data_IF_653191601071
#
_entry.id   IF_653191601071
#
_cell.length_a   1.000
_cell.length_b   1.000
_cell.length_c   1.000
_cell.angle_alpha   90.00
_cell.angle_beta   90.00
_cell.angle_gamma   90.00
#
_symmetry.space_group_name_H-M   'P 1'
#
loop_
_entity.id
_entity.type
_entity.pdbx_description
1 polymer ?
#
# COMPACT_ATOMS: atom_id res chain seq x y z
N UNK A 1 -27.44 4.60 1.39
CA UNK A 1 -27.36 5.19 0.21
C UNK A 1 -28.39 6.47 0.11
N UNK A 2 -28.49 6.84 -1.42
CA UNK A 2 -28.93 8.23 -1.54
C UNK A 2 -29.15 8.38 -2.52
N UNK A 3 -30.19 9.50 -3.42
CA UNK A 3 -30.15 10.06 -4.74
C UNK A 3 -31.27 11.37 -4.13
N UNK A 4 -30.07 12.19 -5.60
CA UNK A 4 -31.00 13.85 -5.47
C UNK A 4 -31.78 13.57 -6.72
N UNK A 5 -33.49 13.86 -6.45
CA UNK A 5 -33.81 13.73 -7.75
C UNK A 5 -33.92 15.75 -8.27
N UNK A 6 -33.11 15.69 -9.36
CA UNK A 6 -32.37 17.20 -10.11
C UNK A 6 -34.12 17.83 -9.92
N UNK A 7 -35.36 17.51 -10.68
CA UNK A 7 -36.35 17.69 -11.23
C UNK A 7 -37.26 18.35 -9.89
N UNK A 8 -37.32 17.21 -8.96
CA UNK A 8 -37.97 17.80 -7.68
C UNK A 8 -36.87 18.48 -6.27
N UNK A 9 -35.77 18.65 -6.77
CA UNK A 9 -34.77 19.26 -5.74
C UNK A 9 -34.89 18.56 -5.03
N UNK A 10 -35.67 17.30 -4.67
CA UNK A 10 -35.40 16.48 -3.46
C UNK A 10 -34.13 15.60 -2.77
N UNK A 11 -33.64 15.52 -1.97
CA UNK A 11 -32.89 13.88 -1.42
C UNK A 11 -33.25 13.58 -0.47
N UNK A 12 -33.11 12.13 -1.35
CA UNK A 12 -34.07 10.73 -0.49
C UNK A 12 -32.39 10.26 -0.15
N UNK A 13 -32.96 9.85 0.58
CA UNK A 13 -31.89 9.30 1.90
C UNK A 13 -32.11 8.04 2.27
N UNK A 14 -31.51 6.64 2.10
CA UNK A 14 -31.88 5.30 2.88
C UNK A 14 -30.69 5.30 3.89
N UNK A 15 -31.51 5.45 5.28
CA UNK A 15 -30.93 5.54 6.66
C UNK A 15 -29.75 4.29 6.55
N UNK A 16 -28.59 4.84 7.19
CA UNK A 16 -28.07 3.36 7.77
C UNK A 16 -29.10 3.34 9.38
N UNK A 17 -28.26 1.96 9.39
CA UNK A 17 -29.23 1.35 10.75
C UNK A 17 -29.53 1.80 12.01
N UNK A 18 -28.37 3.16 12.73
CA UNK A 18 -28.21 3.81 13.55
C UNK A 18 -28.57 4.66 13.06
N UNK A 19 -29.25 5.44 12.38
CA UNK A 19 -29.86 6.74 12.12
C UNK A 19 -31.02 7.42 12.91
N UNK A 20 -31.30 8.64 13.67
CA UNK A 20 -31.89 8.66 14.05
C UNK A 20 -32.29 10.55 13.86
N UNK A 21 -33.69 11.00 14.21
CA UNK A 21 -34.09 12.13 14.35
C UNK A 21 -32.65 13.65 14.27
N UNK A 22 -32.03 12.93 15.02
CA UNK A 22 -30.68 13.59 15.93
C UNK A 22 -29.46 13.47 14.91
N UNK A 23 -29.76 12.52 13.62
CA UNK A 23 -28.39 12.27 12.90
C UNK A 23 -28.45 14.24 12.43
N UNK A 24 -27.00 14.16 12.11
CA UNK A 24 -26.87 15.20 11.69
C UNK A 24 -25.94 15.07 9.95
N UNK A 25 -27.08 15.54 9.02
CA UNK A 25 -26.63 15.57 7.93
C UNK A 25 -25.94 16.73 6.94
N UNK A 26 -24.85 15.83 6.36
CA UNK A 26 -23.83 17.23 5.63
C UNK A 26 -23.50 17.12 4.17
N UNK A 27 -24.28 18.13 3.19
CA UNK A 27 -24.09 18.29 2.12
C UNK A 27 -23.50 19.22 1.83
N UNK A 28 -22.59 18.91 0.67
CA UNK A 28 -21.99 20.12 -0.09
C UNK A 28 -22.35 20.75 -1.23
N UNK A 29 -22.41 21.54 -1.28
CA UNK A 29 -22.05 22.46 -3.03
C UNK A 29 -21.28 23.09 -3.69
N UNK A 30 -20.07 23.12 -2.78
CA UNK A 30 -18.83 23.38 -3.22
C UNK A 30 -18.44 22.56 -4.59
N UNK A 31 -18.19 23.15 -5.49
CA UNK A 31 -17.18 22.52 -6.59
C UNK A 31 -16.39 23.17 -7.22
N UNK A 32 -15.19 23.90 -6.54
CA UNK A 32 -13.90 23.93 -6.36
C UNK A 32 -13.31 23.43 -5.61
N UNK A 33 -11.78 23.60 -5.30
CA UNK A 33 -10.82 23.06 -4.90
C UNK A 33 -10.55 24.31 -3.25
N UNK A 34 -10.74 23.72 -2.14
CA UNK A 34 -10.92 24.12 -1.12
C UNK A 34 -10.06 25.57 -0.84
N UNK A 35 -8.18 24.75 -1.09
CA UNK A 35 -7.21 25.49 -0.91
C UNK A 35 -6.09 25.55 -2.28
N UNK A 36 -6.33 26.24 -2.77
CA UNK A 36 -5.26 26.02 -3.90
C UNK A 36 -3.67 27.25 -3.62
N UNK A 37 -2.73 26.23 -4.21
CA UNK A 37 -1.62 27.00 -3.83
C UNK A 37 -0.68 26.45 -5.13
N UNK A 38 -0.24 27.81 -5.87
CA UNK A 38 0.67 27.74 -6.98
C UNK A 38 1.72 29.09 -7.23
N UNK A 39 2.90 28.30 -7.41
CA UNK A 39 4.52 28.99 -7.07
C UNK A 39 4.90 28.80 -5.80
N UNK A 40 4.34 28.51 -5.07
CA UNK A 40 4.65 29.25 -3.46
C UNK A 40 5.99 28.29 -3.12
N UNK A 41 6.75 28.72 -2.34
CA UNK A 41 7.74 28.22 -1.53
C UNK A 41 7.75 28.73 -0.11
N UNK A 42 8.14 27.44 0.46
CA UNK A 42 8.07 27.52 2.09
C UNK A 42 6.76 28.08 2.72
N UNK A 43 5.71 27.19 2.26
CA UNK A 43 4.43 27.68 2.78
C UNK A 43 4.08 26.36 3.71
N UNK A 44 3.53 26.60 4.78
CA UNK A 44 3.33 25.73 5.89
C UNK A 44 1.60 25.81 5.86
N UNK A 45 0.90 24.49 5.89
CA UNK A 45 -0.17 24.78 6.14
C UNK A 45 -0.68 23.77 7.12
N UNK A 46 -1.19 24.16 8.52
CA UNK A 46 -0.84 23.32 9.32
C UNK A 46 -2.22 23.76 10.58
N UNK A 47 -2.79 22.31 11.14
CA UNK A 47 -3.77 22.07 12.06
C UNK A 47 -4.86 22.54 11.63
N UNK A 48 -4.94 22.05 10.22
CA UNK A 48 -6.55 22.62 9.37
C UNK A 48 -7.27 21.64 9.48
N UNK A 49 -8.55 21.37 9.71
CA UNK A 49 -9.73 20.81 9.27
C UNK A 49 -9.93 21.07 7.74
N UNK A 50 -9.93 20.21 6.94
CA UNK A 50 -10.56 20.93 5.66
C UNK A 50 -11.13 19.23 5.69
N UNK A 51 -12.83 19.76 4.64
CA UNK A 51 -13.74 18.75 4.34
C UNK A 51 -14.84 19.43 3.78
N UNK A 52 -15.78 18.23 2.71
CA UNK A 52 -17.06 18.52 2.44
C UNK A 52 -16.74 19.29 0.71
N UNK A 53 -16.05 18.88 0.02
CA UNK A 53 -16.06 19.14 -1.61
C UNK A 53 -16.20 18.46 -2.33
N UNK A 54 -17.00 19.05 -3.38
CA UNK A 54 -17.41 17.74 -4.67
C UNK A 54 -15.83 18.33 -5.65
N UNK A 55 -14.37 18.64 -5.21
CA UNK A 55 -13.39 18.69 -5.96
C UNK A 55 -12.50 18.68 -5.08
N UNK A 56 -11.33 19.28 -5.52
CA UNK A 56 -10.10 18.26 -4.17
C UNK A 56 -10.17 19.05 -3.12
N UNK A 57 -9.66 19.16 -1.92
CA UNK A 57 -9.12 19.85 -0.75
C UNK A 57 -8.24 20.60 -1.07
N UNK A 58 -7.22 20.22 -1.39
CA UNK A 58 -5.70 20.68 -0.95
C UNK A 58 -4.94 20.91 -2.48
N UNK A 59 -4.75 21.57 -3.23
CA UNK A 59 -4.23 21.66 -4.19
C UNK A 59 -2.60 22.36 -4.23
N UNK A 60 -1.53 21.37 -4.64
CA UNK A 60 -0.04 22.58 -4.55
C UNK A 60 0.20 22.16 -5.85
N UNK A 61 0.51 23.12 -6.52
CA UNK A 61 1.36 23.00 -7.74
C UNK A 61 2.57 23.91 -8.17
N UNK A 62 3.43 23.46 -8.86
CA UNK A 62 4.62 24.10 -8.96
C UNK A 62 5.61 24.87 -7.38
N UNK A 63 5.17 24.21 -6.51
CA UNK A 63 5.72 24.01 -5.02
C UNK A 63 7.24 24.08 -4.62
N UNK A 64 7.63 24.51 -3.77
CA UNK A 64 9.23 24.05 -3.45
C UNK A 64 9.39 24.36 -1.75
N UNK A 65 9.62 23.51 -0.97
CA UNK A 65 9.72 23.36 0.61
C UNK A 65 8.29 23.86 1.10
N UNK A 66 6.93 23.48 0.84
CA UNK A 66 5.94 23.36 1.01
C UNK A 66 4.99 22.13 1.70
N UNK A 67 4.79 22.46 3.20
CA UNK A 67 4.18 21.18 3.88
C UNK A 67 2.72 21.67 4.54
N UNK A 68 2.05 20.25 4.13
CA UNK A 68 0.68 20.11 4.93
C UNK A 68 0.77 19.72 6.28
N UNK A 69 0.36 19.94 7.00
CA UNK A 69 1.32 19.00 8.48
C UNK A 69 0.32 19.31 9.49
N UNK A 70 -0.24 18.16 11.06
CA UNK A 70 -1.20 18.04 11.70
C UNK A 70 -2.67 18.39 11.12
N UNK A 71 -3.24 18.05 10.19
CA UNK A 71 -4.20 18.14 9.58
C UNK A 71 -5.58 17.25 9.41
N UNK A 72 -6.24 17.47 9.47
CA UNK A 72 -7.49 16.61 9.35
C UNK A 72 -8.26 16.81 7.38
N UNK A 73 -8.06 15.94 6.68
CA UNK A 73 -8.70 15.94 5.33
C UNK A 73 -9.91 14.92 5.13
N UNK A 74 -11.16 15.61 5.20
CA UNK A 74 -11.91 14.28 4.96
C UNK A 74 -13.11 14.44 4.14
N UNK A 75 -14.20 13.93 3.23
CA UNK A 75 -15.23 13.86 3.01
C UNK A 75 -14.71 15.12 1.48
N UNK A 76 -14.29 14.13 0.91
CA UNK A 76 -14.33 15.09 -0.75
C UNK A 76 -14.65 14.02 -2.13
N UNK A 77 -15.20 14.36 -2.67
CA UNK A 77 -15.19 13.72 -4.37
C UNK A 77 -14.87 13.55 -4.59
N UNK A 78 -13.08 14.62 -5.29
CA UNK A 78 -12.11 14.37 -5.27
C UNK A 78 -10.79 13.93 -4.78
N UNK A 79 -9.72 14.83 -4.53
CA UNK A 79 -9.01 13.83 -4.06
C UNK A 79 -8.79 14.75 -2.39
N UNK A 80 -8.44 14.56 -1.46
CA UNK A 80 -8.08 15.37 -0.07
C UNK A 80 -6.81 16.05 -0.36
N UNK A 81 -5.66 15.54 -1.19
CA UNK A 81 -4.43 16.16 -1.12
C UNK A 81 -3.53 15.71 -2.95
N UNK A 82 -3.54 17.29 -3.56
CA UNK A 82 -3.14 16.92 -4.96
C UNK A 82 -1.87 17.48 -4.93
N UNK A 83 -0.53 17.22 -4.85
CA UNK A 83 0.96 17.93 -4.90
C UNK A 83 1.19 17.38 -6.26
N UNK A 84 1.72 18.58 -6.80
CA UNK A 84 2.27 18.32 -8.42
C UNK A 84 3.63 19.17 -8.67
N UNK A 85 4.29 18.42 -9.47
CA UNK A 85 5.64 19.07 -9.95
C UNK A 85 6.19 20.20 -8.45
N UNK A 86 6.44 19.10 -7.75
CA UNK A 86 6.75 19.68 -6.52
C UNK A 86 8.50 19.08 -6.01
N UNK A 87 8.84 20.16 -5.31
CA UNK A 87 10.17 19.49 -4.77
C UNK A 87 10.35 20.17 -2.92
N UNK A 88 10.92 19.12 -2.19
CA UNK A 88 10.93 18.99 -0.49
C UNK A 88 9.55 19.56 -0.03
N UNK A 89 8.84 19.04 -1.05
CA UNK A 89 7.42 19.76 -0.58
C UNK A 89 6.52 18.07 0.35
N UNK A 90 5.04 18.12 0.36
CA UNK A 90 4.42 16.91 0.69
C UNK A 90 3.61 17.12 2.19
N UNK A 91 2.87 15.63 2.87
CA UNK A 91 1.78 15.88 3.52
C UNK A 91 2.11 15.22 4.50
N UNK A 92 2.65 15.26 5.90
CA UNK A 92 2.91 15.34 7.27
C UNK A 92 1.75 14.77 8.20
N UNK A 93 2.08 14.07 9.72
CA UNK A 93 1.26 13.57 10.94
C UNK A 93 -0.45 14.30 10.47
N UNK A 94 -0.97 13.87 9.71
CA UNK A 94 -2.49 14.18 9.21
C UNK A 94 -2.92 13.18 9.23
N UNK A 95 -4.46 13.25 9.25
CA UNK A 95 -5.37 12.37 8.68
C UNK A 95 -6.09 12.70 7.65
N UNK A 96 -6.21 11.71 6.44
CA UNK A 96 -6.94 12.13 4.96
C UNK A 96 -7.97 10.54 5.00
N UNK A 97 -9.33 10.91 4.94
CA UNK A 97 -10.41 9.98 4.74
C UNK A 97 -11.39 10.31 4.08
N UNK A 98 -11.98 9.41 3.78
CA UNK A 98 -13.98 9.36 3.01
C UNK A 98 -13.32 10.22 1.67
N UNK A 99 -13.10 10.00 0.52
CA UNK A 99 -12.71 10.28 -0.32
C UNK A 99 -13.41 9.40 -1.93
N UNK A 100 -14.00 9.76 -2.80
CA UNK A 100 -14.48 9.09 -3.48
C UNK A 100 -13.47 8.87 -4.70
N UNK A 101 -12.12 8.75 -4.66
CA UNK A 101 -11.27 8.62 -5.50
C UNK A 101 -9.94 8.45 -4.53
N UNK A 102 -9.03 8.14 -5.41
CA UNK A 102 -7.52 8.17 -4.51
C UNK A 102 -7.67 9.78 -3.59
N UNK A 103 -7.04 9.36 -2.52
CA UNK A 103 -7.07 10.23 -1.36
C UNK A 103 -6.05 11.26 -1.52
N UNK A 104 -4.95 11.13 -2.02
CA UNK A 104 -3.38 11.87 -2.42
C UNK A 104 -2.96 11.17 -3.65
N UNK A 105 -2.53 12.76 -4.26
CA UNK A 105 -1.79 12.18 -5.82
C UNK A 105 -0.24 13.63 -5.10
N UNK A 106 0.84 12.52 -5.23
CA UNK A 106 2.10 13.41 -5.18
C UNK A 106 2.89 12.95 -6.48
N UNK A 107 3.24 14.08 -7.03
CA UNK A 107 4.91 14.15 -7.54
C UNK A 107 5.73 15.24 -7.75
N UNK A 108 6.47 15.06 -7.69
CA UNK A 108 7.76 15.44 -8.03
C UNK A 108 9.09 15.26 -8.34
N UNK A 109 9.86 16.09 -8.99
CA UNK A 109 11.44 16.16 -9.74
C UNK A 109 10.99 15.37 -11.08
N UNK A 110 12.12 15.01 -11.57
CA UNK A 110 12.12 14.96 -13.18
C UNK A 110 12.80 13.92 -13.77
N UNK A 111 12.26 12.61 -13.92
CA UNK A 111 12.48 11.44 -14.55
C UNK A 111 13.58 11.46 -15.49
N UNK A 112 13.32 12.25 -16.54
CA UNK A 112 14.08 12.19 -17.78
C UNK A 112 15.62 12.90 -17.49
N UNK A 113 15.52 14.11 -16.26
CA UNK A 113 17.02 14.46 -16.21
C UNK A 113 17.43 13.35 -14.89
N UNK A 114 16.54 13.07 -14.42
CA UNK A 114 16.59 12.38 -12.80
C UNK A 114 16.84 13.11 -11.37
N UNK A 115 16.75 14.43 -11.97
CA UNK A 115 16.31 15.33 -10.51
C UNK A 115 15.79 14.63 -9.10
N UNK A 116 15.94 14.72 -8.27
CA UNK A 116 15.32 14.31 -7.11
C UNK A 116 13.87 15.61 -7.01
N UNK A 117 12.81 15.25 -6.88
CA UNK A 117 12.10 15.91 -5.94
C UNK A 117 12.13 15.96 -4.57
N UNK A 118 12.50 15.14 -3.71
CA UNK A 118 12.94 14.65 -2.54
C UNK A 118 11.12 14.75 -1.76
N UNK A 119 10.07 14.46 -2.17
CA UNK A 119 8.63 15.01 -1.62
C UNK A 119 8.69 14.01 -0.93
N UNK A 120 7.28 14.26 -0.04
CA UNK A 120 7.02 12.82 0.96
C UNK A 120 5.68 13.17 1.61
N UNK A 121 5.08 11.64 1.97
CA UNK A 121 3.99 11.66 2.37
C UNK A 121 4.18 10.65 3.82
N UNK A 122 3.97 10.88 5.29
CA UNK A 122 4.86 10.58 6.36
C UNK A 122 4.27 10.61 7.61
N UNK A 123 4.20 9.48 7.96
CA UNK A 123 3.16 9.43 9.54
C UNK A 123 1.87 10.32 9.34
N UNK A 124 1.19 9.72 8.35
CA UNK A 124 -0.86 10.19 8.12
C UNK A 124 -1.25 8.60 8.32
N UNK A 125 -2.03 9.09 8.75
CA UNK A 125 -3.47 8.00 8.53
C UNK A 125 -4.47 8.45 7.98
N UNK A 126 -4.53 7.08 6.43
CA UNK A 126 -4.87 7.14 5.27
C UNK A 126 -6.01 5.86 5.41
N UNK A 127 -7.34 6.23 4.99
CA UNK A 127 -8.42 5.08 5.03
C UNK A 127 -9.64 5.47 4.73
N UNK A 128 -10.60 4.76 4.17
CA UNK A 128 -11.71 4.66 3.87
C UNK A 128 -11.75 5.70 2.78
N UNK A 129 -10.90 5.42 1.65
CA UNK A 129 -10.65 6.31 0.78
C UNK A 129 -11.28 5.52 -0.46
N UNK A 130 -11.84 5.61 -2.02
CA UNK A 130 -11.95 5.01 -2.98
C UNK A 130 -13.05 4.84 -2.75
N UNK A 131 -14.21 5.10 -2.44
CA UNK A 131 -15.52 4.54 -2.02
C UNK A 131 -16.22 4.68 -3.25
N UNK A 132 -16.32 5.60 -4.21
CA UNK A 132 -16.96 5.25 -5.34
C UNK A 132 -16.28 5.32 -6.74
N UNK A 133 -15.00 5.33 -7.05
CA UNK A 133 -14.17 4.38 -8.16
C UNK A 133 -13.40 3.87 -6.67
N UNK A 134 -13.72 2.55 -7.17
CA UNK A 134 -13.28 0.87 -6.61
C UNK A 134 -12.21 0.44 -7.46
N UNK A 135 -11.77 0.82 -8.68
CA UNK A 135 -11.06 0.07 -9.30
C UNK A 135 -10.01 0.97 -10.15
N UNK A 136 -8.57 0.61 -10.02
CA UNK A 136 -7.64 1.35 -10.97
C UNK A 136 -7.42 2.98 -10.67
N UNK A 137 -7.96 3.06 -9.24
CA UNK A 137 -7.25 4.36 -8.37
C UNK A 137 -6.07 4.56 -7.76
N UNK A 138 -6.05 3.45 -6.92
CA UNK A 138 -5.41 3.51 -5.39
C UNK A 138 -5.75 4.44 -4.93
N UNK A 139 -5.75 3.43 -3.22
CA UNK A 139 -5.46 5.00 -2.12
C UNK A 139 -4.97 6.56 -2.47
N UNK A 140 -3.51 6.30 -2.82
CA UNK A 140 -2.57 7.14 -3.07
C UNK A 140 -1.78 6.79 -3.94
N UNK A 141 -1.69 7.84 -5.30
CA UNK A 141 -1.08 7.84 -6.37
C UNK A 141 0.11 8.50 -5.90
N UNK A 142 1.37 7.75 -5.78
CA UNK A 142 2.38 8.22 -5.65
C UNK A 142 3.11 8.13 -6.34
N UNK A 143 4.20 9.34 -6.99
CA UNK A 143 5.10 9.76 -8.01
C UNK A 143 6.26 10.28 -7.83
N UNK A 144 7.17 10.57 -8.94
CA UNK A 144 8.09 11.46 -9.05
C UNK A 144 9.78 11.10 -8.67
N UNK A 145 10.50 11.77 -8.32
CA UNK A 145 12.33 11.00 -8.26
C UNK A 145 12.57 11.06 -6.95
N UNK A 146 13.14 10.17 -6.17
CA UNK A 146 13.47 10.28 -4.71
C UNK A 146 12.30 10.57 -3.82
N UNK A 147 11.47 10.36 -3.92
CA UNK A 147 10.55 10.83 -2.80
C UNK A 147 10.04 9.68 -1.95
N UNK A 148 9.72 9.85 -0.86
CA UNK A 148 9.39 9.15 0.72
C UNK A 148 8.18 9.14 0.89
N UNK A 149 7.69 7.75 0.88
CA UNK A 149 6.52 7.42 1.70
C UNK A 149 6.89 6.70 2.93
N UNK A 150 6.36 7.16 4.06
CA UNK A 150 7.01 6.72 5.16
C UNK A 150 5.88 6.51 6.54
N UNK A 151 6.31 6.22 7.43
CA UNK A 151 5.67 5.78 8.86
C UNK A 151 3.87 5.94 8.06
N UNK A 152 3.47 5.62 7.20
CA UNK A 152 1.81 5.43 7.66
C UNK A 152 1.37 4.48 7.83
N UNK A 153 -0.25 4.49 8.38
CA UNK A 153 -0.92 3.60 8.22
C UNK A 153 -1.96 3.56 7.40
N UNK A 154 -2.56 2.60 6.45
CA UNK A 154 -3.47 3.31 5.17
C UNK A 154 -4.11 1.61 5.57
N UNK A 155 -5.16 1.86 5.21
CA UNK A 155 -6.53 0.66 6.04
C UNK A 155 -7.66 0.83 4.97
N UNK A 156 -8.55 -0.22 5.32
CA UNK A 156 -10.20 0.27 4.89
C UNK A 156 -10.20 0.73 3.44
N UNK A 157 -9.67 0.61 2.32
CA UNK A 157 -9.50 0.90 1.42
C UNK A 157 -10.19 -0.54 0.06
N UNK A 158 -10.76 -0.09 -0.73
CA UNK A 158 -11.36 -1.00 -1.83
C UNK A 158 -10.75 -1.68 -2.66
N UNK A 159 -9.58 -0.54 -3.32
CA UNK A 159 -8.66 -0.96 -4.13
C UNK A 159 -7.06 -0.99 -3.73
N UNK A 160 -6.17 -0.53 -4.32
CA UNK A 160 -4.60 -0.75 -4.17
C UNK A 160 -4.78 0.57 -2.56
N UNK A 161 -3.99 0.20 -1.59
CA UNK A 161 -3.30 1.04 -0.89
C UNK A 161 -2.50 2.07 -1.82
N UNK A 162 -1.55 1.51 -2.35
CA UNK A 162 -0.40 2.81 -2.96
C UNK A 162 -0.24 1.70 -4.13
N UNK A 163 -0.22 2.98 -5.66
CA UNK A 163 -0.07 2.95 -6.60
C UNK A 163 1.53 4.06 -7.12
N UNK A 164 2.47 3.31 -7.43
CA UNK A 164 3.38 3.84 -7.75
C UNK A 164 3.90 3.77 -9.17
N UNK A 165 3.34 3.12 -9.96
CA UNK A 165 3.60 3.09 -11.45
C UNK A 165 2.56 2.78 -12.31
N UNK A 166 1.67 3.03 -13.17
CA UNK A 166 0.61 2.76 -14.08
C UNK A 166 1.00 3.54 -15.72
N UNK A 167 0.48 2.80 -16.38
CA UNK A 167 0.32 2.97 -17.94
C UNK A 167 -0.77 3.94 -18.17
N UNK A 168 0.21 5.15 -19.20
CA UNK A 168 -1.03 5.96 -19.32
C UNK A 168 0.46 7.57 -19.75
N UNK A 169 1.35 7.36 -20.07
CA UNK A 169 2.26 8.54 -20.13
C UNK A 169 2.39 9.79 -19.55
N UNK A 170 1.53 9.23 -17.95
CA UNK A 170 2.35 10.53 -16.78
C UNK A 170 3.17 10.54 -15.94
N UNK A 171 3.23 11.01 -15.08
CA UNK A 171 4.52 10.76 -14.02
C UNK A 171 4.53 9.48 -13.60
N UNK A 172 6.27 9.03 -13.71
CA UNK A 172 6.30 7.96 -12.95
C UNK A 172 7.67 7.79 -11.80
N UNK A 173 7.40 6.76 -11.11
CA UNK A 173 8.33 6.56 -9.98
C UNK A 173 9.48 5.88 -10.58
N UNK A 174 10.55 6.93 -9.69
CA UNK A 174 12.09 6.40 -9.95
C UNK A 174 13.23 6.78 -8.57
N UNK A 175 13.38 5.71 -8.18
CA UNK A 175 14.34 5.80 -6.69
C UNK A 175 13.22 6.42 -5.78
N UNK A 176 12.24 5.74 -6.00
CA UNK A 176 11.15 6.18 -4.56
C UNK A 176 11.29 4.95 -3.42
N UNK A 177 11.17 5.50 -2.18
CA UNK A 177 11.57 4.70 -1.10
C UNK A 177 9.82 4.59 -0.44
N UNK A 178 9.37 3.52 -0.40
CA UNK A 178 8.39 3.02 0.53
C UNK A 178 8.60 2.00 1.98
N UNK A 179 8.66 2.66 2.92
CA UNK A 179 9.07 2.50 4.13
C UNK A 179 8.03 2.78 5.57
N UNK A 180 8.12 1.70 6.39
CA UNK A 180 7.62 1.49 7.48
C UNK A 180 6.85 1.71 7.92
N UNK A 181 5.76 1.39 6.81
CA UNK A 181 4.71 1.70 6.63
C UNK A 181 3.54 0.55 7.14
N UNK A 182 2.48 0.61 8.13
CA UNK A 182 1.02 -0.27 7.78
C UNK A 182 0.50 -0.34 7.13
N UNK A 183 0.27 -1.42 6.27
CA UNK A 183 -0.95 -1.65 5.43
C UNK A 183 -2.45 -3.00 5.55
N UNK A 184 -3.08 -2.82 5.68
CA UNK A 184 -3.82 -3.84 6.36
C UNK A 184 -5.61 -3.52 5.56
N UNK A 185 -6.37 -4.49 5.70
CA UNK A 185 -7.20 -4.24 5.36
C UNK A 185 -7.96 -3.53 4.19
N UNK A 186 -7.27 -3.75 2.82
CA UNK A 186 -7.09 -3.27 1.94
C UNK A 186 -7.61 -3.95 0.73
N UNK A 187 -7.97 -3.44 -0.51
CA UNK A 187 -7.91 -4.42 -1.77
C UNK A 187 -9.49 -5.25 -1.41
N UNK A 188 -10.41 -4.34 -1.03
CA UNK A 188 -11.25 -5.58 -0.25
C UNK A 188 -12.55 -5.58 -1.50
N UNK A 189 -12.08 -5.19 -2.10
CA UNK A 189 -13.04 -5.51 -3.46
C UNK A 189 -12.87 -5.31 -4.86
N UNK A 190 -11.32 -5.38 -5.16
CA UNK A 190 -10.39 -5.21 -5.63
C UNK A 190 -9.96 -6.84 -6.17
N UNK A 191 -10.02 -7.02 -7.55
CA UNK A 191 -9.12 -8.67 -7.75
C UNK A 191 -7.75 -8.08 -8.89
N UNK A 192 -7.28 -9.22 -9.16
CA UNK A 192 -5.83 -8.70 -9.29
C UNK A 192 -5.00 -7.46 -9.48
N UNK A 193 -4.90 -7.25 -7.95
CA UNK A 193 -4.46 -5.65 -7.11
C UNK A 193 -3.63 -6.29 -6.25
N UNK A 194 -2.44 -5.40 -6.04
CA UNK A 194 -1.62 -5.37 -4.69
C UNK A 194 -1.71 -4.10 -4.01
N UNK A 195 -1.79 -4.52 -2.15
CA UNK A 195 -1.51 -3.66 -1.36
C UNK A 195 -0.92 -2.42 -2.31
N UNK A 196 0.24 -2.51 -2.23
CA UNK A 196 1.51 -1.90 -3.26
C UNK A 196 1.78 -2.42 -4.04
N UNK A 197 1.62 -1.90 -5.64
CA UNK A 197 0.68 -1.54 -6.65
C UNK A 197 1.78 -0.60 -7.63
N UNK A 198 2.49 -1.48 -8.60
CA UNK A 198 3.39 -0.42 -9.88
C UNK A 198 2.95 -1.63 -11.11
N UNK A 199 2.80 -0.91 -12.56
CA UNK A 199 3.04 -1.43 -13.51
C UNK A 199 3.18 -1.06 -14.79
N UNK A 200 3.43 -1.81 -16.06
CA UNK A 200 3.68 -0.98 -17.30
C UNK A 200 4.40 -0.32 -17.85
N UNK A 201 5.18 0.08 -16.59
CA UNK A 201 6.20 1.38 -16.93
C UNK A 201 8.12 1.13 -16.63
N UNK A 202 8.48 1.21 -17.60
CA UNK A 202 9.91 0.49 -17.97
C UNK A 202 10.86 2.14 -17.43
N UNK A 203 10.31 3.32 -17.32
CA UNK A 203 10.69 4.43 -16.33
C UNK A 203 10.98 4.43 -15.09
N UNK A 204 10.20 3.52 -14.82
CA UNK A 204 9.77 3.50 -13.25
C UNK A 204 11.33 2.16 -12.53
N UNK A 205 12.50 2.20 -11.99
CA UNK A 205 13.13 2.03 -11.79
C UNK A 205 14.08 2.25 -10.69
N UNK A 206 14.46 1.08 -9.67
CA UNK A 206 15.47 1.55 -8.32
C UNK A 206 13.90 2.08 -7.32
N UNK A 207 12.54 1.34 -7.43
CA UNK A 207 12.10 1.89 -5.85
C UNK A 207 12.19 0.38 -5.24
N UNK A 208 12.23 0.82 -3.97
CA UNK A 208 12.76 0.24 -2.31
C UNK A 208 11.34 0.67 -1.94
N UNK A 209 10.63 -0.94 -1.49
CA UNK A 209 9.81 -1.32 -0.49
C UNK A 209 10.24 -2.07 0.74
N UNK A 210 10.18 -1.33 2.01
CA UNK A 210 11.27 -1.94 3.18
C UNK A 210 10.63 -1.83 4.54
N UNK A 211 10.87 -2.36 4.81
CA UNK A 211 10.63 -2.73 6.40
C UNK A 211 8.54 -2.62 6.90
N UNK A 212 7.82 -2.68 6.12
CA UNK A 212 6.60 -2.64 5.68
C UNK A 212 6.19 -3.67 6.59
N UNK A 213 4.54 -3.42 7.09
CA UNK A 213 4.02 -4.82 7.21
C UNK A 213 2.74 -4.98 6.97
N UNK A 214 1.99 -5.82 6.14
CA UNK A 214 1.30 -6.09 5.64
C UNK A 214 0.33 -7.15 6.12
N UNK A 215 -0.80 -6.69 6.19
CA UNK A 215 -1.61 -7.88 6.68
C UNK A 215 -3.37 -7.64 6.51
N UNK A 216 -4.11 -8.91 6.46
CA UNK A 216 -5.43 -8.89 6.20
C UNK A 216 -5.62 -7.76 4.76
N UNK A 217 -5.36 -8.62 3.73
CA UNK A 217 -4.81 -8.25 2.37
C UNK A 217 -6.09 -8.87 1.92
N UNK A 218 -7.73 -8.52 1.36
CA UNK A 218 -8.22 -9.68 1.09
C UNK A 218 -8.96 -9.03 -0.09
N UNK A 219 -9.49 -9.48 -0.82
CA UNK A 219 -10.79 -9.88 -1.63
C UNK A 219 -11.91 -10.12 -0.75
N UNK A 220 -13.17 -9.47 -0.49
CA UNK A 220 -13.92 -10.36 0.26
C UNK A 220 -14.64 -10.45 -0.71
N UNK A 221 -15.36 -10.54 -2.22
CA UNK A 221 -15.62 -10.78 -2.75
C UNK A 221 -15.95 -12.14 -3.52
N UNK A 222 -16.96 -13.03 -2.73
CA UNK A 222 -16.66 -14.53 -3.03
C UNK A 222 -16.91 -15.20 -4.15
N UNK A 223 -17.88 -14.44 -5.06
CA UNK A 223 -18.14 -14.57 -6.40
C UNK A 223 -16.39 -14.16 -7.95
N UNK A 224 -15.60 -13.92 -6.86
CA UNK A 224 -14.60 -14.25 -7.73
C UNK A 224 -13.07 -14.56 -7.25
N UNK A 225 -13.22 -15.91 -6.78
CA UNK A 225 -12.53 -16.83 -5.75
C UNK A 225 -11.06 -17.01 -6.29
N UNK A 226 -11.27 -16.57 -7.77
CA UNK A 226 -9.86 -17.32 -8.36
C UNK A 226 -8.56 -15.97 -8.77
N UNK A 227 -9.26 -14.48 -8.09
CA UNK A 227 -8.59 -13.92 -8.38
C UNK A 227 -7.57 -13.22 -7.19
N UNK A 228 -6.10 -13.21 -7.05
CA UNK A 228 -5.59 -12.64 -6.28
C UNK A 228 -5.39 -11.57 -5.68
N UNK A 229 -5.46 -11.25 -4.11
CA UNK A 229 -4.93 -10.12 -4.20
C UNK A 229 -3.95 -10.19 -3.38
N UNK A 230 -2.58 -9.15 -3.55
CA UNK A 230 -1.29 -9.81 -3.38
C UNK A 230 -1.03 -8.35 -2.08
N UNK A 231 -0.16 -8.81 -1.48
CA UNK A 231 0.72 -7.45 -0.74
C UNK A 231 1.48 -6.39 -1.59
N UNK A 232 2.13 -7.54 -2.16
CA UNK A 232 2.99 -6.48 -3.38
C UNK A 232 3.00 -7.05 -4.96
N UNK A 233 2.96 -5.94 -5.54
CA UNK A 233 2.10 -6.26 -7.32
C UNK A 233 2.67 -5.46 -8.00
N UNK A 234 4.17 -6.56 -8.67
CA UNK A 234 4.88 -5.66 -10.05
C UNK A 234 4.02 -6.17 -10.90
N UNK A 235 3.88 -5.74 -12.31
CA UNK A 235 2.92 -5.92 -12.98
C UNK A 235 3.35 -5.64 -14.32
N UNK A 236 3.10 -6.20 -15.44
CA UNK A 236 3.44 -6.49 -16.67
C UNK A 236 4.55 -5.64 -17.29
N UNK A 237 5.72 -6.72 -16.45
CA UNK A 237 7.15 -6.17 -17.24
C UNK A 237 7.94 -4.91 -16.41
N UNK A 238 6.86 -4.82 -15.18
CA UNK A 238 7.69 -3.74 -14.26
C UNK A 238 9.09 -4.50 -13.08
N UNK A 239 10.18 -4.11 -13.35
CA UNK A 239 11.32 -4.42 -13.18
C UNK A 239 12.33 -3.50 -11.99
N UNK A 240 13.11 -4.10 -11.78
CA UNK A 240 14.50 -3.40 -11.07
C UNK A 240 14.03 -3.07 -9.73
N UNK A 241 12.89 -3.95 -8.98
CA UNK A 241 12.53 -3.21 -7.41
C UNK A 241 13.20 -4.00 -6.53
N UNK A 242 13.02 -3.53 -4.98
CA UNK A 242 13.80 -3.96 -3.95
C UNK A 242 12.91 -3.78 -2.97
N UNK A 243 12.47 -5.43 -2.38
CA UNK A 243 11.49 -5.50 -1.48
C UNK A 243 12.43 -6.15 -0.29
N UNK A 244 12.53 -5.62 1.01
CA UNK A 244 13.43 -5.97 1.72
C UNK A 244 12.98 -5.93 3.25
N UNK A 245 13.20 -6.32 4.18
CA UNK A 245 12.67 -6.58 5.36
C UNK A 245 11.14 -6.22 5.61
N UNK A 246 10.05 -6.82 5.16
CA UNK A 246 9.49 -6.28 5.48
C UNK A 246 8.25 -7.60 5.94
N UNK A 247 7.16 -7.39 6.66
CA UNK A 247 6.66 -8.61 7.57
C UNK A 247 5.36 -8.62 6.52
N UNK A 248 4.81 -9.84 6.32
CA UNK A 248 3.79 -10.44 5.38
C UNK A 248 3.14 -11.17 5.98
N UNK A 249 2.14 -10.70 6.82
CA UNK A 249 1.04 -11.53 7.42
C UNK A 249 1.06 -11.17 8.86
N UNK A 250 0.49 -11.85 9.92
CA UNK A 250 -0.41 -13.21 9.87
C UNK A 250 -1.83 -12.65 9.08
N UNK A 251 -2.76 -13.47 9.50
CA UNK A 251 -3.67 -13.08 8.67
C UNK A 251 -4.22 -12.74 7.42
N UNK A 252 -3.64 -13.23 6.35
CA UNK A 252 -3.36 -13.21 5.01
C UNK A 252 -4.79 -13.96 5.02
N UNK A 253 -6.26 -13.79 5.20
CA UNK A 253 -7.24 -14.45 5.05
C UNK A 253 -7.92 -14.88 3.44
N UNK A 254 -7.54 -16.04 3.33
CA UNK A 254 -7.95 -16.22 2.03
C UNK A 254 -6.98 -17.63 0.98
N UNK A 255 -7.49 -18.27 0.45
CA UNK A 255 -7.21 -19.35 -0.12
C UNK A 255 -5.81 -18.36 -1.58
N UNK A 256 -5.82 -17.36 -1.90
CA UNK A 256 -5.39 -16.92 -2.83
C UNK A 256 -4.20 -15.42 -2.65
N UNK A 257 -4.15 -15.69 -1.23
CA UNK A 257 -3.29 -14.38 -1.25
C UNK A 257 -1.49 -14.52 -1.59
N UNK A 258 -0.98 -14.03 -2.25
CA UNK A 258 0.52 -14.11 -2.64
C UNK A 258 0.81 -12.77 -2.26
N UNK A 259 2.09 -13.11 -1.32
CA UNK A 259 2.60 -11.71 -0.90
C UNK A 259 3.69 -11.14 -1.74
N UNK A 260 4.07 -11.56 -2.79
CA UNK A 260 4.94 -10.98 -3.68
C UNK A 260 4.69 -11.40 -5.41
N UNK A 261 3.59 -10.35 -6.08
CA UNK A 261 3.62 -11.47 -7.17
C UNK A 261 4.62 -10.30 -8.26
N UNK A 262 5.63 -10.98 -8.94
CA UNK A 262 5.80 -10.26 -10.42
C UNK A 262 5.67 -10.99 -11.39
N UNK A 263 4.89 -10.08 -12.66
CA UNK A 263 4.26 -10.27 -13.62
C UNK A 263 4.94 -9.47 -14.87
N UNK A 264 5.85 -10.54 -15.30
CA UNK A 264 6.84 -10.80 -16.60
C UNK A 264 8.25 -9.67 -16.19
N UNK A 265 7.95 -9.04 -15.10
CA UNK A 265 9.24 -8.47 -14.83
C UNK A 265 10.29 -9.44 -14.41
N UNK A 266 11.83 -8.54 -14.02
CA UNK A 266 13.27 -9.32 -14.19
C UNK A 266 14.14 -7.93 -13.14
N UNK A 267 15.24 -8.50 -12.37
CA UNK A 267 15.97 -7.42 -11.78
C UNK A 267 15.21 -7.17 -10.53
N UNK A 268 14.38 -8.20 -10.33
CA UNK A 268 13.98 -7.94 -8.66
C UNK A 268 14.38 -8.43 -7.39
N UNK A 269 14.80 -8.09 -6.40
CA UNK A 269 15.42 -8.44 -5.16
C UNK A 269 14.21 -8.39 -4.11
N UNK A 270 14.21 -9.87 -3.79
CA UNK A 270 13.39 -9.73 -2.35
C UNK A 270 14.81 -10.54 -1.26
N UNK A 271 14.87 -9.29 -0.42
CA UNK A 271 15.39 -9.87 0.80
C UNK A 271 14.89 -9.55 1.90
N UNK A 272 15.79 -10.79 3.16
CA UNK A 272 15.41 -10.09 4.32
C UNK A 272 14.13 -9.99 4.85
N UNK A 273 12.84 -10.56 4.23
CA UNK A 273 11.18 -10.48 4.57
C UNK A 273 11.15 -11.76 5.25
N UNK A 274 10.03 -11.62 6.46
CA UNK A 274 9.26 -12.18 7.21
C UNK A 274 8.18 -12.42 6.48
N UNK A 275 7.56 -14.23 6.35
CA UNK A 275 6.64 -14.37 5.70
C UNK A 275 5.71 -14.98 6.80
N UNK A 276 4.48 -14.45 7.10
CA UNK A 276 3.92 -15.70 8.40
C UNK A 276 3.11 -16.16 8.02
N UNK A 277 2.40 -17.50 8.02
CA UNK A 277 0.76 -18.12 7.07
C UNK A 277 0.81 -17.58 6.08
N UNK A 278 1.55 -17.09 4.89
CA UNK A 278 1.71 -16.81 3.67
C UNK A 278 1.75 -18.17 2.82
N UNK A 279 0.21 -18.76 2.24
CA UNK A 279 0.07 -20.00 1.60
C UNK A 279 1.35 -19.91 -0.04
N UNK A 280 0.86 -18.23 -0.66
CA UNK A 280 2.38 -18.30 -1.88
C UNK A 280 2.88 -16.87 -1.36
N UNK A 281 4.07 -17.42 -1.00
CA UNK A 281 4.99 -16.46 -0.66
C UNK A 281 5.48 -15.35 -1.73
N UNK A 282 5.85 -16.17 -3.24
CA UNK A 282 6.44 -15.67 -3.97
C UNK A 282 5.26 -16.35 -5.18
N UNK A 283 5.32 -15.48 -6.28
CA UNK A 283 4.79 -15.66 -7.18
C UNK A 283 5.19 -15.03 -8.85
N UNK A 284 6.09 -16.03 -9.46
CA UNK A 284 6.62 -15.18 -10.88
C UNK A 284 5.61 -15.86 -12.63
N UNK A 285 5.26 -15.05 -13.04
CA UNK A 285 4.92 -15.24 -14.34
C UNK A 285 6.47 -14.47 -15.22
N UNK A 286 6.74 -15.74 -15.81
CA UNK A 286 7.81 -14.82 -17.27
C UNK A 286 7.02 -15.35 -18.55
N UNK A 287 7.02 -14.65 -19.57
CA UNK A 287 6.82 -14.64 -20.67
C UNK A 287 7.72 -15.71 -21.61
N UNK A 288 7.53 -16.83 -22.50
CA UNK A 288 8.35 -17.52 -22.94
C UNK A 288 9.25 -16.47 -23.72
N UNK A 289 9.29 -15.39 -24.25
CA UNK A 289 9.87 -14.63 -25.10
C UNK A 289 9.59 -12.67 -24.60
N UNK A 290 10.29 -12.84 -23.58
CA UNK A 290 10.99 -11.73 -22.75
C UNK A 290 10.63 -10.21 -23.09
N UNK A 291 11.93 -10.56 -24.56
CA UNK A 291 12.35 -9.17 -25.27
C UNK A 291 11.31 -8.87 -26.20
N UNK A 292 10.78 -10.16 -26.86
CA UNK A 292 9.44 -9.59 -27.30
C UNK A 292 8.23 -8.68 -26.43
N UNK A 293 8.16 -9.10 -25.34
CA UNK A 293 6.88 -8.76 -24.62
C UNK A 293 7.37 -7.31 -24.12
N UNK A 294 8.81 -6.97 -24.16
CA UNK A 294 9.02 -5.73 -23.70
C UNK A 294 9.14 -5.03 -24.92
N UNK A 295 9.17 -5.25 -26.16
CA UNK A 295 9.30 -4.12 -27.38
C UNK A 295 8.36 -4.17 -28.07
N UNK A 296 7.75 -4.82 -28.29
CA UNK A 296 6.22 -5.15 -28.70
C UNK A 296 4.75 -4.46 -27.98
N UNK A 297 4.31 -3.01 -28.77
CA UNK A 297 2.96 -2.77 -28.28
C UNK A 297 1.69 -3.60 -27.89
N UNK A 298 2.21 -5.07 -28.42
CA UNK A 298 0.90 -5.88 -27.43
C UNK A 298 1.01 -6.97 -27.19
N UNK A 299 2.65 -6.67 -26.66
CA UNK A 299 3.17 -7.19 -25.18
C UNK A 299 2.79 -7.06 -23.85
N UNK A 300 3.48 -6.89 -23.38
CA UNK A 300 3.20 -6.21 -21.63
C UNK A 300 2.58 -5.17 -21.50
N UNK A 301 2.81 -4.78 -22.49
CA UNK A 301 2.39 -2.69 -22.38
C UNK A 301 3.41 -1.97 -22.08
N UNK A 302 4.26 -1.93 -21.58
CA UNK A 302 4.99 -1.40 -21.08
C UNK A 302 6.31 -0.60 -22.06
N UNK A 303 6.41 -0.99 -23.86
CA UNK A 303 6.76 -0.83 -24.72
C UNK A 303 7.12 0.47 -24.78
N UNK A 304 5.53 1.72 -25.08
CA UNK A 304 5.90 2.91 -25.06
C UNK A 304 6.62 3.46 -24.12
N UNK A 305 6.55 3.35 -23.01
CA UNK A 305 7.58 4.00 -21.48
C UNK A 305 8.93 3.18 -21.88
N UNK A 306 9.63 2.32 -22.37
CA UNK A 306 10.29 2.17 -22.61
C UNK A 306 11.39 2.64 -23.88
N UNK A 307 10.76 2.81 -24.46
CA UNK A 307 11.07 3.61 -26.06
C UNK A 307 11.00 5.71 -25.42
N UNK A 308 10.53 5.78 -24.25
CA UNK A 308 10.75 7.19 -23.80
C UNK A 308 12.31 7.35 -23.31
N UNK A 309 12.68 6.09 -22.48
CA UNK A 309 14.32 6.23 -21.79
C UNK A 309 14.51 5.04 -22.43
N UNK A 310 15.54 4.49 -23.74
CA UNK A 310 16.07 3.62 -24.05
C UNK A 310 17.04 4.35 -24.47
N UNK A 311 16.59 5.71 -25.32
CA UNK A 311 17.40 6.67 -25.70
C UNK A 311 18.34 7.46 -24.77
N UNK A 312 18.06 7.48 -23.27
CA UNK A 312 18.58 8.39 -22.85
C UNK A 312 19.71 7.64 -21.94
N UNK A 313 21.11 8.45 -22.07
CA UNK A 313 22.40 7.79 -21.38
C UNK A 313 22.17 7.89 -19.84
N UNK A 314 21.63 8.69 -19.05
CA UNK A 314 21.47 8.48 -17.78
C UNK A 314 20.83 7.57 -17.93
N UNK A 315 19.84 6.73 -17.96
CA UNK A 315 18.70 5.57 -17.90
C UNK A 315 19.58 4.15 -18.50
N UNK A 316 20.57 4.36 -19.60
CA UNK A 316 20.78 3.17 -20.04
C UNK A 316 22.35 2.32 -19.44
N UNK A 317 23.07 3.76 -18.54
CA UNK A 317 24.33 4.05 -18.19
C UNK A 317 23.51 2.96 -16.63
N UNK A 318 22.77 3.24 -16.32
CA UNK A 318 22.20 2.47 -15.09
C UNK A 318 21.35 1.10 -15.49
N UNK A 319 20.88 1.18 -16.34
CA UNK A 319 19.95 0.17 -16.64
C UNK A 319 20.47 -0.69 -18.32
N UNK A 320 21.22 -0.55 -18.41
CA UNK A 320 22.02 -1.47 -19.64
C UNK A 320 21.29 -2.20 -20.32
N UNK A 321 20.42 -3.15 -20.18
CA UNK A 321 19.63 -4.19 -20.65
C UNK A 321 18.64 -3.36 -21.91
N UNK A 322 18.46 -1.78 -21.33
CA UNK A 322 17.20 -1.05 -22.50
C UNK A 322 17.90 -0.69 -23.40
N UNK A 323 19.44 -0.29 -23.24
CA UNK A 323 20.38 -0.13 -24.78
C UNK A 323 20.25 -1.33 -25.29
N UNK A 324 20.55 -2.61 -24.64
CA UNK A 324 20.36 -4.01 -25.69
C UNK A 324 19.17 -4.20 -26.15
N UNK A 325 18.14 -4.24 -25.51
CA UNK A 325 16.64 -3.71 -25.84
C UNK A 325 16.43 -3.50 -27.09
N UNK A 326 17.07 -1.96 -26.98
CA UNK A 326 16.85 -0.85 -28.64
C UNK A 326 17.85 -1.71 -29.48
N UNK A 327 19.09 -2.18 -29.30
CA UNK A 327 19.90 -2.70 -30.34
C UNK A 327 19.58 -4.29 -30.91
N UNK A 328 18.39 -5.06 -30.42
CA UNK A 328 18.01 -5.94 -30.61
C UNK A 328 18.28 -7.17 -29.86
N UNK A 329 19.01 -7.00 -29.51
CA UNK A 329 19.34 -8.08 -28.18
C UNK A 329 17.70 -9.01 -27.37
N UNK A 330 18.20 -9.94 -27.66
CA UNK A 330 17.26 -11.01 -26.71
C UNK A 330 17.15 -11.69 -25.72
N UNK A 331 18.23 -11.90 -25.53
CA UNK A 331 18.64 -12.50 -24.23
C UNK A 331 19.59 -11.60 -22.89
N UNK A 332 18.19 -10.47 -22.75
CA UNK A 332 18.73 -9.61 -21.40
C UNK A 332 17.78 -9.69 -20.12
N UNK A 333 17.41 -10.92 -19.99
CA UNK A 333 16.48 -10.76 -19.11
C UNK A 333 17.69 -11.59 -17.64
N UNK A 334 17.60 -10.35 -16.84
CA UNK A 334 18.01 -10.34 -15.67
C UNK A 334 17.53 -11.08 -14.45
N UNK A 335 17.99 -12.26 -13.71
CA UNK A 335 17.12 -13.23 -12.56
C UNK A 335 16.26 -12.15 -11.99
N UNK A 336 15.34 -12.66 -11.26
CA UNK A 336 14.80 -11.97 -9.83
C UNK A 336 15.96 -12.79 -9.00
N UNK A 337 15.56 -11.96 -7.60
CA UNK A 337 17.05 -12.50 -6.52
C UNK A 337 15.51 -12.75 -5.45
N UNK A 338 15.53 -13.86 -4.60
CA UNK A 338 14.88 -14.33 -3.78
C UNK A 338 15.74 -15.08 -2.49
N UNK A 339 16.15 -14.61 -1.94
CA UNK A 339 17.02 -15.03 -1.09
C UNK A 339 17.10 -14.21 0.51
N UNK A 340 17.56 -14.98 1.91
CA UNK A 340 17.38 -14.56 2.79
C UNK A 340 16.70 -14.33 3.62
N UNK A 341 15.07 -14.80 3.42
CA UNK A 341 13.74 -14.47 3.77
C UNK A 341 13.76 -15.82 5.09
N UNK A 342 12.79 -15.33 5.77
CA UNK A 342 12.24 -16.64 6.56
C UNK A 342 11.27 -16.57 6.35
N UNK A 343 10.22 -17.42 6.40
CA UNK A 343 8.96 -18.34 6.22
C UNK A 343 8.56 -19.21 7.22
N UNK A 344 7.83 -18.84 7.73
CA UNK A 344 7.41 -19.58 8.94
C UNK A 344 5.73 -19.96 9.05
N UNK A 345 5.35 -20.95 8.49
CA UNK A 345 3.56 -21.80 8.61
C UNK A 345 3.74 -22.06 10.25
N UNK A 346 2.45 -21.27 11.22
CA UNK A 346 1.67 -21.63 11.74
C UNK A 346 0.59 -22.29 12.17
N UNK A 347 -0.09 -22.21 11.32
CA UNK A 347 -1.59 -22.98 10.65
C UNK A 347 -1.74 -22.74 9.44
N UNK A 348 -1.43 -21.88 8.78
CA UNK A 348 -1.22 -22.04 7.40
C UNK A 348 -0.27 -23.28 6.43
N UNK A 349 -0.62 -23.98 5.10
CA UNK A 349 0.46 -24.90 4.85
C UNK A 349 0.70 -24.14 3.65
N UNK A 350 1.81 -24.28 2.87
CA UNK A 350 2.19 -23.68 1.47
C UNK A 350 1.05 -24.04 0.29
N UNK A 351 1.28 -23.15 -0.72
CA UNK A 351 0.04 -23.76 -1.67
C UNK A 351 1.15 -23.04 -3.19
N UNK A 352 1.96 -23.34 -3.31
CA UNK A 352 2.94 -22.96 -4.59
C UNK A 352 2.63 -24.00 -5.74
N UNK A 353 3.11 -23.87 -6.93
CA UNK A 353 3.02 -24.55 -8.14
C UNK A 353 2.98 -26.38 -7.05
N UNK A 354 2.38 -27.42 -7.48
CA UNK A 354 2.25 -28.56 -7.12
C UNK A 354 3.59 -29.08 -7.99
N UNK A 355 4.18 -28.61 -9.24
CA UNK A 355 5.35 -29.66 -9.47
C UNK A 355 6.69 -28.63 -9.11
N UNK A 356 6.60 -27.48 -8.37
CA UNK A 356 7.47 -26.79 -7.61
C UNK A 356 8.20 -27.77 -6.84
N UNK A 357 9.81 -27.48 -6.39
CA UNK A 357 10.86 -28.11 -5.45
C UNK A 357 10.63 -27.30 -4.12
N UNK A 358 9.89 -25.98 -4.70
CA UNK A 358 9.51 -25.04 -3.46
C UNK A 358 8.12 -24.61 -3.39
N UNK A 359 7.18 -25.23 -2.70
CA UNK A 359 5.63 -25.31 -2.20
C UNK A 359 5.38 -23.90 -1.98
N UNK A 360 5.84 -23.10 -1.95
CA UNK A 360 5.58 -21.76 -1.75
C UNK A 360 6.31 -21.04 -2.13
N UNK A 361 6.25 -20.98 -3.74
CA UNK A 361 6.67 -20.64 -4.43
C UNK A 361 5.49 -21.27 -6.00
N UNK A 362 4.74 -20.50 -6.74
CA UNK A 362 4.73 -20.31 -7.89
C UNK A 362 5.28 -19.86 -9.44
N UNK A 363 5.36 -20.49 -10.29
CA UNK A 363 6.00 -20.39 -11.66
C UNK A 363 5.13 -20.58 -12.60
N UNK A 364 4.84 -20.01 -13.97
CA UNK A 364 4.60 -20.75 -14.96
C UNK A 364 5.21 -21.69 -15.56
N UNK A 365 5.23 -22.88 -15.74
CA UNK A 365 6.16 -23.39 -17.00
C UNK A 365 7.37 -24.01 -16.12
N UNK A 366 7.57 -24.32 -14.52
CA UNK A 366 8.63 -24.40 -13.94
C UNK A 366 9.68 -24.02 -13.85
N UNK A 367 9.98 -22.54 -14.45
CA UNK A 367 10.74 -20.96 -14.51
C UNK A 367 11.45 -21.15 -13.35
N UNK A 368 11.60 -22.01 -12.23
CA UNK A 368 12.49 -21.35 -11.34
C UNK A 368 13.48 -20.90 -11.21
N UNK A 369 14.58 -21.39 -12.57
CA UNK A 369 15.80 -21.61 -12.94
C UNK A 369 15.91 -20.27 -13.44
N UNK A 370 14.69 -19.22 -13.54
CA UNK A 370 14.93 -17.54 -13.46
C UNK A 370 14.69 -16.98 -12.23
N UNK A 371 14.99 -17.64 -11.36
CA UNK A 371 15.00 -17.03 -9.72
C UNK A 371 16.09 -17.65 -9.17
N UNK A 372 16.66 -16.66 -8.86
CA UNK A 372 18.62 -17.22 -8.24
C UNK A 372 18.49 -17.03 -6.37
N UNK A 373 18.66 -18.13 -5.59
CA UNK A 373 18.54 -18.18 -4.15
C UNK A 373 17.38 -18.89 -3.30
N UNK A 374 16.80 -18.97 -4.03
CA UNK A 374 15.55 -19.89 -3.37
C UNK A 374 16.14 -20.73 -2.43
N UNK A 375 17.09 -21.39 -2.69
CA UNK A 375 17.80 -22.27 -1.52
C UNK A 375 18.31 -21.82 0.03
N UNK A 376 18.42 -20.20 -0.46
CA UNK A 376 19.06 -19.56 0.97
C UNK A 376 17.88 -18.76 1.72
N UNK A 377 16.83 -19.48 2.04
CA UNK A 377 16.13 -18.98 2.75
C UNK A 377 15.47 -20.05 3.79
N UNK A 378 15.44 -19.89 4.87
CA UNK A 378 15.09 -20.69 5.87
C UNK A 378 13.21 -20.88 6.31
N UNK A 379 12.75 -21.57 5.98
CA UNK A 379 11.75 -22.40 5.50
C UNK A 379 10.98 -23.02 6.83
N UNK A 380 10.55 -22.88 7.86
CA UNK A 380 9.69 -23.68 8.98
C UNK A 380 8.10 -23.61 8.64
N UNK A 381 7.80 -24.88 8.30
CA UNK A 381 6.80 -25.51 8.34
C UNK A 381 6.25 -25.76 9.27
N UNK A 382 4.99 -25.84 9.55
CA UNK A 382 4.02 -26.43 10.51
C UNK A 382 3.93 -28.01 11.08
N UNK A 383 4.73 -28.25 11.96
CA UNK A 383 4.32 -28.98 12.67
C UNK A 383 3.68 -29.45 13.50
N UNK A 384 4.17 -30.73 14.89
CA UNK A 384 4.00 -31.32 15.96
C UNK A 384 3.56 -30.37 17.44
N UNK A 385 4.60 -28.93 16.88
CA UNK A 385 4.77 -28.16 18.15
C UNK A 385 3.88 -26.94 17.38
N UNK A 386 3.63 -25.94 18.38
CA UNK A 386 3.21 -24.60 17.94
C UNK A 386 4.40 -23.53 17.92
N UNK A 387 4.17 -23.38 16.30
CA UNK A 387 5.58 -22.10 15.85
C UNK A 387 5.30 -20.59 16.26
N UNK A 388 4.00 -20.56 17.02
CA UNK A 388 3.84 -19.48 17.04
C UNK A 388 5.10 -19.26 18.46
N UNK A 389 5.57 -19.93 19.42
CA UNK A 389 6.39 -19.52 20.13
C UNK A 389 7.70 -19.38 19.60
N UNK A 390 8.39 -19.27 18.10
CA UNK A 390 9.20 -18.53 17.62
C UNK A 390 8.98 -17.33 17.29
N UNK A 391 8.18 -16.53 18.01
CA UNK A 391 7.79 -15.19 17.96
C UNK A 391 8.29 -14.82 19.57
N UNK A 392 8.35 -13.54 19.73
CA UNK A 392 8.76 -12.91 21.04
C UNK A 392 7.01 -12.95 21.43
N UNK A 393 6.19 -12.56 21.22
CA UNK A 393 5.11 -12.02 21.74
C UNK A 393 3.73 -12.07 20.37
N UNK A 394 3.49 -13.41 19.81
CA UNK A 394 2.78 -13.72 18.67
C UNK A 394 1.39 -13.35 18.71
N UNK A 395 0.55 -13.53 20.10
CA UNK A 395 -0.66 -13.24 20.14
C UNK A 395 -0.99 -11.60 19.86
N UNK A 396 0.39 -10.74 20.78
CA UNK A 396 0.20 -9.39 20.67
C UNK A 396 0.58 -8.92 19.47
N UNK A 397 0.93 -9.35 18.77
CA UNK A 397 1.71 -9.02 16.82
C UNK A 397 3.22 -8.21 16.99
N UNK A 398 3.81 -8.81 18.11
CA UNK A 398 5.79 -8.54 18.09
C UNK A 398 6.18 -9.86 17.81
N UNK A 399 6.60 -10.27 16.48
CA UNK A 399 6.78 -10.76 15.47
C UNK A 399 8.45 -10.97 15.44
N UNK A 400 8.99 -10.69 16.27
CA UNK A 400 10.36 -10.55 16.52
C UNK A 400 10.66 -11.85 16.41
N UNK A 401 12.07 -12.18 16.11
CA UNK A 401 12.15 -14.19 15.86
C UNK A 401 13.04 -14.29 17.11
N UNK A 402 12.84 -15.35 17.89
CA UNK A 402 13.96 -16.04 18.56
C UNK A 402 15.22 -16.07 18.01
N UNK A 403 16.57 -16.38 19.13
CA UNK A 403 17.66 -16.14 18.66
C UNK A 403 17.90 -17.87 18.10
N UNK A 404 16.99 -18.93 18.36
CA UNK A 404 17.04 -19.62 17.77
C UNK A 404 17.03 -19.84 16.13
N UNK A 405 15.77 -19.07 16.03
CA UNK A 405 15.67 -18.99 14.66
C UNK A 405 16.72 -18.33 13.79
N UNK A 406 17.22 -16.93 14.09
CA UNK A 406 18.20 -15.83 13.40
C UNK A 406 19.21 -16.52 13.48
N UNK A 407 19.77 -18.03 14.47
CA UNK A 407 20.89 -18.56 14.41
C UNK A 407 20.97 -19.38 13.14
N UNK A 408 19.44 -20.04 12.35
CA UNK A 408 19.62 -20.83 11.56
C UNK A 408 19.59 -20.19 9.72
N UNK A 409 19.85 -19.04 10.03
CA UNK A 409 19.62 -17.55 8.87
C UNK A 409 20.62 -16.59 9.12
N UNK A 410 21.75 -16.84 9.16
CA UNK A 410 22.72 -15.64 10.16
C UNK A 410 22.78 -14.92 8.94
N UNK A 411 22.40 -14.69 7.59
CA UNK A 411 22.12 -13.51 7.07
C UNK A 411 20.88 -12.57 7.51
N UNK A 412 20.17 -13.09 8.36
CA UNK A 412 19.13 -12.12 8.54
C UNK A 412 19.03 -11.67 9.45
N UNK A 413 18.76 -9.76 9.06
CA UNK A 413 19.06 -9.09 10.18
C UNK A 413 16.94 -9.05 10.67
N UNK A 414 17.03 -9.15 11.73
CA UNK A 414 15.78 -8.62 12.90
C UNK A 414 14.98 -7.23 12.11
N UNK A 415 13.94 -7.51 11.81
CA UNK A 415 13.20 -6.40 11.60
C UNK A 415 12.68 -5.85 12.83
N UNK A 416 12.79 -4.55 12.88
CA UNK A 416 12.40 -3.49 13.73
C UNK A 416 11.10 -2.67 13.46
N UNK A 417 10.03 -3.63 14.32
CA UNK A 417 8.53 -3.35 14.20
C UNK A 417 8.24 -1.81 14.84
N UNK A 418 8.78 -1.44 15.44
CA UNK A 418 8.69 -0.20 16.37
C UNK A 418 8.78 0.66 15.32
N UNK A 419 9.61 0.75 14.19
CA UNK A 419 9.54 1.75 12.95
C UNK A 419 8.19 1.74 12.49
N UNK A 420 7.92 0.89 12.32
CA UNK A 420 6.13 0.69 11.68
C UNK A 420 5.30 0.96 12.14
N UNK A 421 4.61 1.71 11.03
CA UNK A 421 3.14 2.53 11.01
C UNK A 421 3.20 3.75 11.52
N UNK A 422 2.29 4.60 11.90
CA UNK A 422 2.30 6.11 12.51
C UNK A 422 2.79 5.74 14.02
N UNK A 423 3.53 7.52 13.87
CA UNK A 423 3.77 7.29 15.47
C UNK A 423 2.97 8.40 15.93
N UNK A 424 3.06 8.82 17.28
CA UNK A 424 1.99 9.59 17.90
C UNK A 424 2.35 11.33 16.82
N UNK A 425 1.44 11.85 16.67
CA UNK A 425 1.15 12.93 16.46
C UNK A 425 2.02 14.07 17.67
N UNK A 426 2.57 15.40 17.38
CA UNK A 426 2.81 16.24 18.26
C UNK A 426 1.16 17.06 18.31
N UNK A 427 0.51 16.98 19.40
CA UNK A 427 -0.36 17.54 19.77
C UNK A 427 -1.75 16.31 19.89
N UNK A 428 -1.88 15.16 19.20
CA UNK A 428 -2.81 14.68 19.14
C UNK A 428 -2.47 13.52 19.97
N UNK A 429 -2.95 13.42 21.20
CA UNK A 429 -2.68 11.39 21.72
C UNK A 429 -3.68 11.07 21.72
N UNK A 430 -4.08 9.78 22.19
CA UNK A 430 -5.15 8.99 21.76
C UNK A 430 -5.96 8.94 22.79
N UNK A 431 -6.90 9.14 23.45
CA UNK A 431 -8.02 9.17 23.69
C UNK A 431 -8.09 7.89 24.83
N UNK A 432 -8.10 8.00 25.89
CA UNK A 432 -8.46 7.11 26.91
C UNK A 432 -9.88 6.70 27.71
N UNK A 433 -9.76 5.39 27.90
CA UNK A 433 -11.07 4.70 28.44
C UNK A 433 -10.64 4.53 30.07
N UNK A 434 -10.69 4.72 31.23
CA UNK A 434 -10.92 4.46 32.51
C UNK A 434 -12.13 3.80 32.82
N UNK A 435 -11.85 3.07 34.24
CA UNK A 435 -12.80 2.16 34.88
C UNK A 435 -14.09 2.03 34.22
N UNK A 436 -13.46 1.51 33.11
CA UNK A 436 -14.23 0.52 32.55
C UNK A 436 -15.13 -0.59 32.58
N UNK A 437 -16.74 -0.72 33.02
CA UNK A 437 -17.81 -1.39 33.30
C UNK A 437 -18.86 -1.68 32.53
N UNK A 438 -19.30 -3.23 32.88
CA UNK A 438 -20.87 -3.31 32.24
C UNK A 438 -21.50 -3.33 33.14
N UNK A 439 -22.90 -2.66 33.57
CA UNK A 439 -23.74 -2.49 34.15
C UNK A 439 -25.47 -2.94 33.57
N UNK A 440 -25.71 -3.92 34.19
CA UNK A 440 -27.29 -4.24 33.87
C UNK A 440 -27.44 -6.03 34.24
N UNK A 441 -28.66 -6.76 33.41
CA UNK A 441 -29.09 -7.83 33.80
C UNK A 441 -28.30 -8.56 32.93
N UNK A 442 -27.50 -9.90 32.84
CA UNK A 442 -27.29 -10.46 31.12
C UNK A 442 -28.33 -11.60 30.80
N UNK A 443 -29.28 -11.29 30.74
CA UNK A 443 -30.28 -11.79 30.44
C UNK A 443 -30.69 -11.60 29.20
N UNK A 444 -31.08 -12.65 28.11
CA UNK A 444 -31.72 -12.22 26.53
C UNK A 444 -33.33 -10.84 26.61
N UNK A 445 -32.55 -10.56 25.91
CA UNK A 445 -34.11 -9.22 25.95
C UNK A 445 -33.76 -7.75 26.96
N UNK A 446 -32.37 -8.23 28.07
CA UNK A 446 -32.14 -7.13 28.68
C UNK A 446 -31.07 -6.16 27.76
N UNK A 447 -30.96 -4.76 28.36
CA UNK A 447 -30.06 -4.08 28.14
C UNK A 447 -28.90 -4.20 28.92
N UNK A 448 -28.01 -4.01 28.21
CA UNK A 448 -26.28 -3.75 29.36
C UNK A 448 -25.72 -2.07 28.96
N UNK A 449 -25.06 -1.71 29.69
CA UNK A 449 -25.00 -0.13 29.80
C UNK A 449 -22.79 -0.52 30.06
N UNK A 450 -22.94 -0.01 29.15
CA UNK A 450 -21.51 0.13 29.28
C UNK A 450 -21.28 1.66 30.24
N UNK A 451 -20.31 1.92 31.24
CA UNK A 451 -20.04 2.62 31.81
C UNK A 451 -18.08 2.82 31.45
N UNK A 452 -17.88 4.05 31.76
CA UNK A 452 -16.36 4.35 31.40
C UNK A 452 -16.05 5.67 31.77
N UNK A 453 -15.54 6.05 31.90
CA UNK A 453 -14.68 7.99 31.99
C UNK A 453 -13.67 8.21 30.83
N UNK A 454 -14.15 9.06 29.70
CA UNK A 454 -13.49 9.07 28.57
C UNK A 454 -12.40 10.18 29.01
N UNK A 455 -11.37 10.56 28.69
CA UNK A 455 -10.13 11.18 28.51
C UNK A 455 -9.37 11.54 27.45
N UNK A 456 -9.65 12.47 27.52
CA UNK A 456 -8.45 13.14 25.79
C UNK A 456 -7.39 14.18 26.17
N UNK A 457 -6.35 13.60 26.17
CA UNK A 457 -5.51 14.52 26.27
C UNK A 457 -5.14 16.22 26.01
N UNK A 458 -5.58 15.86 24.76
CA UNK A 458 -5.61 17.26 23.74
C UNK A 458 -6.82 17.76 23.87
N UNK A 459 -8.16 17.28 24.31
CA UNK A 459 -9.21 17.94 25.06
C UNK A 459 -10.51 17.53 23.87
N UNK A 460 -10.34 16.41 23.05
CA UNK A 460 -11.12 16.28 21.97
C UNK A 460 -12.49 15.76 22.26
N UNK A 461 -13.27 16.02 21.96
CA UNK A 461 -14.71 15.66 22.41
C UNK A 461 -14.87 14.11 21.97
N UNK A 462 -15.50 13.49 22.88
CA UNK A 462 -15.62 11.74 22.06
C UNK A 462 -16.71 11.68 21.24
N UNK A 463 -16.26 10.95 20.23
CA UNK A 463 -16.72 10.15 19.18
C UNK A 463 -18.08 9.47 19.88
N UNK A 464 -18.90 8.46 18.67
CA UNK A 464 -19.95 7.74 18.83
C UNK A 464 -19.34 6.79 19.28
N UNK A 465 -19.65 5.90 21.12
CA UNK A 465 -19.36 4.99 21.10
C UNK A 465 -19.92 3.74 20.68
N UNK A 466 -18.95 2.28 20.02
CA UNK A 466 -19.44 1.50 19.60
C UNK A 466 -19.23 0.35 21.07
N UNK A 467 -20.35 -0.07 21.24
CA UNK A 467 -19.68 -1.43 22.42
C UNK A 467 -20.09 -2.74 21.61
N UNK A 468 -18.78 -3.54 20.83
CA UNK A 468 -19.15 -4.77 20.67
C UNK A 468 -19.44 -6.09 21.66
N UNK A 469 -20.08 -6.79 21.89
CA UNK A 469 -20.56 -7.58 22.67
C UNK A 469 -20.61 -9.57 22.35
#
# INVERSE_FOLDING_TARGET
EWYYDQTSGKLYIYPFANATAASTLRMTSSNFDLISVNGASYLNLEGLTVTSSKKDGIVMNNVDHCVIENCTLTSFEGRAVSIDNATYSGLKNSEVAYTSISAIYLNGGDYQTMEPGYDFITNCRIHDTNQYRTMNEGGVKFRGVKNTFSNNEVYNITDMALNFAIVGGGPTSLDCVIENNSFHDVVLNGKDLGAVYGGRDARCQGVVIRNNHFYNIANNDSSFPSFSANAVYLDDGLSGAAVTGNIFGPGASGDYLEAVKINCGHDTVITNNLFIDTRCVFNVYIAGNFAVGMTNDSGFGIAPSLREVWNNELYTSRWPWMAALRDGETDVYIPNIFKNNVIIYTDAAPRGSETSAYPWVKTNDNQESKITGLDNNLVILKGTGDNRQLFADYANGNYALADSVLAQLPGFEQIDQSKIGVKSFPGNQKPAASGVSVSGTAEIGQTLNAVYTFSDADGDSEGATVVNF
#
